data_IF_692086316229
#
_entry.id   IF_692086316229
#
_cell.length_a   1.000
_cell.length_b   1.000
_cell.length_c   1.000
_cell.angle_alpha   90.00
_cell.angle_beta   90.00
_cell.angle_gamma   90.00
#
_symmetry.space_group_name_H-M   'P 1'
#
loop_
_entity.id
_entity.type
_entity.pdbx_description
1 polymer ?
#
# COMPACT_ATOMS: atom_id res chain seq x y z
N UNK A 1 -28.44 -74.75 -1.13
CA UNK A 1 -27.17 -74.28 -1.72
C UNK A 1 -27.50 -72.64 -2.04
N UNK A 2 -28.79 -72.58 -2.27
CA UNK A 2 -28.96 -71.20 -3.31
C UNK A 2 -28.82 -69.74 -2.33
N UNK A 3 -28.79 -70.12 -1.10
CA UNK A 3 -28.49 -68.80 -0.35
C UNK A 3 -27.09 -67.98 -0.11
N UNK A 4 -25.76 -68.78 -0.23
CA UNK A 4 -24.69 -68.35 0.06
C UNK A 4 -24.45 -67.95 -1.55
N UNK A 5 -25.11 -68.14 -2.53
CA UNK A 5 -24.87 -67.59 -3.66
C UNK A 5 -25.46 -66.00 -3.65
N UNK A 6 -26.36 -65.17 -2.95
CA UNK A 6 -27.05 -64.33 -3.16
C UNK A 6 -25.84 -63.46 -2.11
N UNK A 7 -25.71 -64.19 -0.89
CA UNK A 7 -24.43 -63.09 0.06
C UNK A 7 -23.38 -62.61 -0.56
N UNK A 8 -22.72 -63.10 -1.45
CA UNK A 8 -21.45 -62.84 -2.13
C UNK A 8 -22.02 -61.85 -3.68
N UNK A 9 -22.97 -61.94 -3.74
CA UNK A 9 -23.12 -61.01 -4.88
C UNK A 9 -24.22 -59.26 -4.49
N UNK A 10 -24.43 -59.60 -3.22
CA UNK A 10 -24.20 -58.51 -2.27
C UNK A 10 -23.21 -57.82 -1.89
N UNK A 11 -22.43 -58.50 -1.27
CA UNK A 11 -20.98 -58.01 -0.85
C UNK A 11 -20.74 -57.22 -2.00
N UNK A 12 -20.33 -57.96 -3.15
CA UNK A 12 -19.37 -57.61 -4.62
C UNK A 12 -20.45 -56.21 -4.89
N UNK A 13 -21.46 -55.83 -4.72
CA UNK A 13 -21.78 -54.92 -5.21
C UNK A 13 -21.69 -53.76 -4.44
N UNK A 14 -21.55 -53.69 -2.98
CA UNK A 14 -21.64 -52.97 -1.74
C UNK A 14 -20.28 -51.97 -1.72
N UNK A 15 -19.58 -53.04 -1.90
CA UNK A 15 -18.01 -53.36 -2.43
C UNK A 15 -17.54 -52.24 -3.87
N UNK A 16 -18.33 -52.38 -4.64
CA UNK A 16 -18.56 -51.69 -6.03
C UNK A 16 -18.54 -50.04 -5.62
N UNK A 17 -20.28 -50.04 -4.96
CA UNK A 17 -20.79 -48.51 -4.58
C UNK A 17 -19.47 -48.40 -4.08
N UNK A 18 -18.79 -48.45 -2.69
CA UNK A 18 -17.56 -48.08 -1.92
C UNK A 18 -16.85 -47.66 -2.39
N UNK A 19 -16.39 -48.19 -3.61
CA UNK A 19 -15.00 -48.05 -4.08
C UNK A 19 -15.49 -46.63 -5.22
N UNK A 20 -16.70 -46.44 -5.80
CA UNK A 20 -17.49 -45.32 -6.59
C UNK A 20 -17.30 -44.79 -5.52
N UNK A 21 -17.74 -44.19 -4.47
CA UNK A 21 -17.71 -43.30 -3.52
C UNK A 21 -16.87 -42.44 -3.13
N UNK A 22 -15.62 -43.46 -3.03
CA UNK A 22 -14.28 -43.38 -2.96
C UNK A 22 -13.41 -42.11 -3.77
N UNK A 23 -13.84 -42.72 -5.07
CA UNK A 23 -13.61 -42.38 -6.37
C UNK A 23 -14.11 -40.74 -7.20
N UNK A 24 -15.29 -40.77 -6.31
CA UNK A 24 -15.89 -39.44 -6.67
C UNK A 24 -16.08 -38.47 -5.53
N UNK A 25 -15.52 -38.85 -4.33
CA UNK A 25 -14.86 -38.22 -3.07
C UNK A 25 -13.09 -38.06 -3.39
N UNK A 26 -12.51 -38.10 -4.62
CA UNK A 26 -11.44 -37.13 -4.96
C UNK A 26 -10.94 -36.12 -4.03
N UNK A 27 -9.22 -35.89 -3.02
CA UNK A 27 -9.53 -34.89 -3.01
C UNK A 27 -9.68 -33.80 -4.10
N UNK A 28 -10.28 -32.80 -3.28
CA UNK A 28 -10.77 -31.62 -3.82
C UNK A 28 -9.70 -30.90 -3.63
N UNK A 29 -8.45 -30.42 -4.58
CA UNK A 29 -7.40 -30.03 -4.09
C UNK A 29 -7.96 -28.68 -4.09
N UNK A 30 -8.50 -27.97 -2.86
CA UNK A 30 -8.36 -26.49 -2.49
C UNK A 30 -7.61 -25.74 -3.33
N UNK A 31 -7.80 -25.28 -4.49
CA UNK A 31 -6.94 -24.47 -5.45
C UNK A 31 -6.43 -23.57 -4.43
N UNK A 32 -5.26 -23.10 -3.85
CA UNK A 32 -4.82 -21.97 -3.36
C UNK A 32 -5.33 -20.57 -4.01
N UNK A 33 -6.42 -20.47 -3.75
CA UNK A 33 -6.91 -18.87 -4.11
C UNK A 33 -5.62 -17.83 -4.67
N UNK A 34 -5.18 -17.68 -5.47
CA UNK A 34 -3.76 -16.81 -5.80
C UNK A 34 -4.44 -15.71 -5.24
N UNK A 35 -3.61 -15.06 -4.49
CA UNK A 35 -3.49 -14.04 -3.47
C UNK A 35 -3.45 -12.59 -4.60
N UNK A 36 -4.71 -11.60 -4.42
CA UNK A 36 -4.80 -10.83 -5.23
C UNK A 36 -3.88 -9.68 -5.35
N UNK A 37 -3.64 -9.11 -6.18
CA UNK A 37 -2.41 -7.60 -6.42
C UNK A 37 -3.55 -6.73 -5.91
N UNK A 38 -2.71 -6.13 -4.88
CA UNK A 38 -3.19 -4.93 -4.35
C UNK A 38 -2.41 -3.75 -4.60
N UNK A 39 -3.32 -2.49 -5.16
CA UNK A 39 -2.68 -1.19 -6.05
C UNK A 39 -3.74 -0.14 -5.09
N UNK A 40 -2.72 0.97 -4.65
CA UNK A 40 -3.10 2.27 -3.75
C UNK A 40 -2.82 3.43 -4.99
N UNK A 41 -3.62 3.98 -5.28
CA UNK A 41 -3.24 5.20 -5.68
C UNK A 41 -3.91 6.41 -5.08
N UNK A 42 -2.88 6.85 -5.06
CA UNK A 42 -3.31 8.28 -4.04
C UNK A 42 -3.09 9.88 -4.62
N UNK A 43 -4.25 10.30 -4.20
CA UNK A 43 -3.82 11.99 -4.99
C UNK A 43 -3.47 12.80 -3.93
N UNK A 44 -2.71 13.69 -4.06
CA UNK A 44 -2.40 14.66 -2.45
C UNK A 44 -2.94 16.43 -3.34
N UNK A 45 -3.66 16.36 -2.21
CA UNK A 45 -4.18 17.44 -2.49
C UNK A 45 -5.38 17.66 -2.88
N UNK A 46 -6.20 16.67 -3.14
CA UNK A 46 -7.64 16.51 -4.38
C UNK A 46 -8.69 16.19 -3.24
N UNK A 47 -9.59 16.99 -3.61
CA UNK A 47 -10.83 17.37 -2.83
C UNK A 47 -11.83 16.14 -3.49
N UNK A 48 -13.10 15.66 -2.68
CA UNK A 48 -13.90 14.99 -3.32
C UNK A 48 -15.18 15.45 -4.49
N UNK A 49 -14.50 17.28 -4.58
CA UNK A 49 -15.36 17.67 -5.55
C UNK A 49 -14.37 17.63 -7.02
N UNK A 50 -12.88 17.54 -6.98
CA UNK A 50 -12.27 17.23 -8.27
C UNK A 50 -12.42 16.57 -8.77
N UNK A 51 -12.98 15.26 -8.09
CA UNK A 51 -13.16 14.16 -8.99
C UNK A 51 -14.72 13.98 -9.94
N UNK A 52 -14.86 13.80 -11.00
CA UNK A 52 -15.88 14.08 -11.92
C UNK A 52 -16.92 13.10 -11.70
N UNK A 53 -17.05 12.26 -11.29
CA UNK A 53 -17.90 11.15 -10.30
C UNK A 53 -18.53 12.08 -9.42
N UNK A 54 -18.39 12.65 -8.44
CA UNK A 54 -18.84 13.27 -7.40
C UNK A 54 -19.71 14.48 -7.92
N UNK A 55 -19.36 15.17 -8.93
CA UNK A 55 -20.00 16.54 -9.20
C UNK A 55 -20.28 16.72 -10.81
N UNK A 56 -20.20 15.33 -11.23
CA UNK A 56 -21.32 15.76 -12.93
C UNK A 56 -19.90 16.15 -13.67
N UNK A 57 -19.30 17.51 -13.67
CA UNK A 57 -18.12 17.93 -14.15
C UNK A 57 -18.63 19.62 -13.70
N UNK A 58 -19.44 19.49 -12.84
CA UNK A 58 -19.40 20.65 -12.50
C UNK A 58 -18.01 21.80 -12.09
N UNK A 59 -16.31 20.75 -12.19
CA UNK A 59 -15.18 21.79 -11.68
C UNK A 59 -15.12 22.41 -12.96
N UNK A 60 -15.47 21.74 -14.16
CA UNK A 60 -15.57 22.19 -15.54
C UNK A 60 -14.81 21.39 -16.36
N UNK A 61 -14.31 20.12 -15.71
CA UNK A 61 -13.14 19.05 -16.43
C UNK A 61 -13.82 17.79 -16.23
N UNK A 62 -13.16 16.73 -17.10
CA UNK A 62 -13.44 15.37 -16.10
C UNK A 62 -12.59 14.47 -16.14
N UNK A 63 -12.88 13.61 -15.21
CA UNK A 63 -11.57 12.07 -15.09
C UNK A 63 -12.05 10.77 -15.66
N UNK A 64 -12.35 10.73 -16.87
CA UNK A 64 -12.52 9.50 -17.43
C UNK A 64 -12.15 8.27 -17.11
N UNK A 65 -11.02 8.19 -16.70
CA UNK A 65 -10.44 6.92 -16.19
C UNK A 65 -10.57 6.60 -14.93
N UNK A 66 -10.91 7.73 -14.21
CA UNK A 66 -10.89 8.00 -12.14
C UNK A 66 -12.42 7.34 -12.45
N UNK A 67 -13.37 8.15 -12.64
CA UNK A 67 -15.00 8.07 -13.43
C UNK A 67 -14.85 6.28 -13.83
N UNK A 68 -14.49 5.98 -14.72
CA UNK A 68 -14.75 4.38 -14.77
C UNK A 68 -14.02 3.06 -13.73
N UNK A 69 -13.06 3.48 -13.04
CA UNK A 69 -12.99 2.69 -11.70
C UNK A 69 -13.98 2.51 -10.80
N UNK A 70 -14.48 4.58 -10.50
CA UNK A 70 -15.56 4.74 -9.76
C UNK A 70 -17.06 3.73 -10.40
N UNK A 71 -17.35 3.46 -12.05
CA UNK A 71 -18.54 2.84 -12.10
C UNK A 71 -18.32 1.55 -12.17
N UNK A 72 -17.22 0.86 -12.41
CA UNK A 72 -16.72 -0.65 -12.63
C UNK A 72 -16.80 -1.24 -11.29
N UNK A 73 -16.73 -0.44 -10.06
CA UNK A 73 -16.13 -0.91 -9.20
C UNK A 73 -17.43 -0.18 -7.99
N UNK A 74 -16.74 0.12 -6.93
CA UNK A 74 -17.24 0.99 -5.16
C UNK A 74 -16.75 2.23 -5.44
N UNK A 75 -17.59 2.94 -4.73
CA UNK A 75 -17.63 4.16 -4.51
C UNK A 75 -17.97 4.64 -2.69
N UNK A 76 -17.42 5.33 -2.22
CA UNK A 76 -17.60 6.11 -0.60
C UNK A 76 -18.17 7.45 -1.08
N UNK A 77 -19.59 7.54 -0.37
CA UNK A 77 -19.88 9.16 -0.08
C UNK A 77 -19.49 9.56 1.11
N UNK A 78 -19.03 8.79 2.19
CA UNK A 78 -18.56 9.07 3.68
C UNK A 78 -17.28 8.29 3.75
N UNK A 79 -15.96 9.17 3.39
CA UNK A 79 -14.90 8.77 4.06
C UNK A 79 -14.21 9.83 4.06
N UNK A 80 -13.04 9.27 5.33
CA UNK A 80 -12.37 10.82 6.26
C UNK A 80 -10.73 10.31 6.09
N UNK A 81 -9.82 11.57 5.88
CA UNK A 81 -8.79 11.67 5.91
C UNK A 81 -8.19 12.34 7.44
N UNK A 82 -7.08 11.94 7.80
CA UNK A 82 -5.94 13.35 8.20
C UNK A 82 -6.17 14.84 7.32
N UNK A 83 -6.29 15.87 8.34
CA UNK A 83 -6.12 17.13 7.34
C UNK A 83 -4.55 17.71 7.27
N UNK A 84 -3.77 16.59 6.91
CA UNK A 84 -2.16 17.20 6.59
C UNK A 84 -1.95 15.82 5.65
N UNK A 85 -0.61 16.37 4.87
CA UNK A 85 -0.38 15.44 4.17
C UNK A 85 0.44 14.19 5.20
N UNK A 86 1.78 14.70 5.66
CA UNK A 86 2.47 13.66 7.22
C UNK A 86 1.76 12.74 7.26
N UNK A 87 0.05 13.83 8.13
CA UNK A 87 -0.92 13.56 8.76
C UNK A 87 -1.20 11.77 8.20
N UNK A 88 -2.50 12.15 7.04
CA UNK A 88 -2.95 11.15 6.49
C UNK A 88 -2.25 9.75 5.76
N UNK A 89 -0.96 10.54 5.34
CA UNK A 89 0.08 9.46 4.90
C UNK A 89 0.57 8.45 6.13
N UNK A 90 0.77 9.06 7.46
CA UNK A 90 1.22 8.11 8.59
C UNK A 90 0.08 6.94 9.11
N UNK A 91 -0.91 7.43 8.83
CA UNK A 91 -2.58 7.33 10.01
C UNK A 91 -3.04 5.91 8.40
N UNK A 92 -2.62 6.29 7.18
CA UNK A 92 -2.74 5.03 6.05
C UNK A 92 -1.90 3.98 6.26
N UNK A 93 -0.42 4.19 6.22
CA UNK A 93 0.88 3.29 6.11
C UNK A 93 0.24 2.37 7.46
N UNK A 94 0.32 3.37 8.65
CA UNK A 94 0.69 2.39 9.92
C UNK A 94 -0.75 2.40 10.39
N UNK A 95 -1.83 2.82 9.71
CA UNK A 95 -3.32 2.27 10.34
C UNK A 95 -3.42 2.56 11.79
N UNK A 96 -2.70 4.03 12.01
CA UNK A 96 -2.74 4.35 13.65
C UNK A 96 -3.31 5.78 13.24
N UNK A 97 -3.88 6.10 14.31
CA UNK A 97 -3.77 7.67 14.51
C UNK A 97 -2.64 8.15 14.88
N UNK A 98 -2.33 9.94 14.14
CA UNK A 98 -1.38 10.51 14.30
C UNK A 98 -0.87 11.33 15.51
N UNK A 99 -1.83 10.52 16.81
CA UNK A 99 -1.34 10.81 18.04
C UNK A 99 -0.45 9.72 18.65
N UNK A 100 -0.69 8.56 18.11
CA UNK A 100 0.48 7.35 17.92
C UNK A 100 1.64 7.68 17.33
N UNK A 101 1.39 7.41 15.94
CA UNK A 101 2.62 8.14 15.18
C UNK A 101 3.78 8.96 15.65
N UNK A 102 2.76 10.13 16.06
CA UNK A 102 3.89 11.03 16.63
C UNK A 102 4.01 11.81 15.12
N UNK A 103 3.67 11.90 13.69
CA UNK A 103 3.75 12.26 12.36
C UNK A 103 2.39 13.07 12.17
N UNK A 104 1.83 14.08 13.19
CA UNK A 104 0.77 15.20 13.21
C UNK A 104 1.11 16.64 12.27
N UNK A 105 2.24 16.66 12.57
CA UNK A 105 3.08 17.84 11.53
C UNK A 105 4.37 17.24 10.35
N UNK A 106 4.10 18.56 9.44
CA UNK A 106 5.44 18.42 8.59
C UNK A 106 6.45 18.24 9.05
N UNK A 107 7.87 17.81 8.91
CA UNK A 107 9.30 17.60 9.02
C UNK A 107 10.07 18.32 8.13
N UNK A 108 10.87 19.35 8.52
CA UNK A 108 11.64 20.04 7.42
C UNK A 108 12.89 19.13 7.42
N UNK A 109 13.29 19.04 6.09
CA UNK A 109 14.90 18.67 5.76
C UNK A 109 15.57 18.63 6.70
N UNK A 110 16.56 17.06 7.30
CA UNK A 110 17.00 16.82 8.81
C UNK A 110 16.38 16.61 9.88
N UNK A 111 15.11 16.63 9.78
CA UNK A 111 14.35 16.37 11.22
C UNK A 111 14.78 15.03 11.62
N UNK A 112 14.70 15.06 12.82
CA UNK A 112 14.74 14.28 13.85
C UNK A 112 13.71 12.99 14.09
N UNK A 113 12.52 13.32 13.19
CA UNK A 113 10.92 13.34 13.20
C UNK A 113 10.79 12.45 11.93
N UNK A 114 10.41 11.10 12.11
CA UNK A 114 9.79 10.73 11.05
C UNK A 114 9.46 9.02 11.48
N UNK A 115 9.19 7.84 10.56
CA UNK A 115 9.13 6.67 10.69
C UNK A 115 9.97 5.68 11.40
N UNK A 116 9.32 5.39 12.68
CA UNK A 116 10.77 4.48 13.51
C UNK A 116 10.18 3.15 13.25
N UNK A 117 11.43 1.94 13.17
CA UNK A 117 11.29 0.98 12.83
C UNK A 117 10.15 0.13 14.08
N UNK A 118 9.89 0.57 14.90
CA UNK A 118 8.72 0.00 16.05
C UNK A 118 7.67 0.17 15.32
N UNK A 119 7.04 0.91 14.40
CA UNK A 119 5.75 1.65 14.07
C UNK A 119 5.33 0.26 13.15
N UNK A 120 3.87 -0.49 13.31
CA UNK A 120 4.01 -1.62 12.05
C UNK A 120 3.52 -0.16 10.94
N UNK A 121 3.85 -1.00 9.54
CA UNK A 121 3.28 -0.73 8.34
C UNK A 121 2.58 -1.62 7.63
N UNK A 122 1.43 -1.42 6.57
CA UNK A 122 0.74 -2.08 5.44
C UNK A 122 2.12 -3.02 4.72
N UNK A 123 2.98 -2.59 4.43
CA UNK A 123 4.00 -3.11 3.43
C UNK A 123 4.76 -4.04 4.15
N UNK A 124 5.31 -4.09 5.43
CA UNK A 124 6.01 -4.98 6.89
C UNK A 124 4.81 -6.32 7.11
N UNK A 125 3.38 -5.61 7.08
CA UNK A 125 2.65 -6.94 7.20
C UNK A 125 2.04 -7.34 5.97
N UNK A 126 2.11 -7.40 5.04
CA UNK A 126 1.73 -7.36 3.61
C UNK A 126 2.86 -8.39 2.91
N UNK A 127 4.17 -7.96 3.18
CA UNK A 127 5.56 -8.41 3.18
C UNK A 127 5.57 -9.90 3.96
N UNK A 128 5.70 -10.11 4.89
CA UNK A 128 4.72 -10.99 6.27
C UNK A 128 4.02 -11.70 5.54
N UNK A 129 3.34 -11.62 4.45
CA UNK A 129 2.63 -12.81 3.51
C UNK A 129 2.86 -12.91 2.12
N UNK A 130 3.93 -12.71 2.12
CA UNK A 130 5.12 -12.72 0.64
C UNK A 130 4.46 -11.86 -0.29
N UNK A 131 3.97 -10.88 -0.14
CA UNK A 131 3.91 -9.76 -1.18
C UNK A 131 5.09 -9.14 -1.44
N UNK A 132 5.56 -8.66 -2.68
CA UNK A 132 6.15 -7.76 -2.78
C UNK A 132 5.98 -6.38 -3.08
N UNK A 133 6.37 -5.63 -2.23
CA UNK A 133 5.94 -3.99 -1.81
C UNK A 133 6.87 -3.03 -2.49
N UNK A 134 5.83 -2.25 -3.25
CA UNK A 134 6.80 -0.62 -3.79
C UNK A 134 6.07 0.76 -3.32
N UNK A 135 6.51 1.44 -3.31
CA UNK A 135 6.29 2.83 -3.07
C UNK A 135 6.56 3.81 -4.19
N UNK A 136 6.17 4.68 -4.64
CA UNK A 136 6.11 5.22 -5.83
C UNK A 136 5.80 6.70 -5.42
N UNK A 137 6.29 8.08 -5.39
CA UNK A 137 6.10 9.30 -5.74
C UNK A 137 6.86 9.74 -4.40
N UNK A 138 5.72 10.82 -3.74
CA UNK A 138 5.75 11.17 -2.50
C UNK A 138 5.57 10.57 -1.08
N UNK A 139 6.62 10.48 -0.22
CA UNK A 139 6.66 9.83 1.39
C UNK A 139 6.33 10.80 1.82
N UNK A 140 6.72 11.65 2.53
CA UNK A 140 6.88 12.76 3.40
C UNK A 140 6.25 12.29 4.49
N UNK A 141 7.22 11.18 4.96
CA UNK A 141 7.21 10.36 6.51
C UNK A 141 8.56 10.49 7.35
N UNK A 142 9.50 10.86 6.91
CA UNK A 142 10.83 11.37 7.39
C UNK A 142 11.76 11.85 6.25
N UNK A 143 13.11 12.26 6.69
CA UNK A 143 13.71 12.52 5.72
C UNK A 143 15.06 11.66 5.99
N UNK A 144 15.41 10.94 6.70
CA UNK A 144 16.38 10.49 7.15
C UNK A 144 16.56 8.92 6.51
N UNK A 145 17.80 8.16 6.32
CA UNK A 145 18.03 7.18 5.75
C UNK A 145 17.18 6.60 6.14
N UNK A 146 17.23 6.09 7.81
CA UNK A 146 16.56 5.40 8.45
C UNK A 146 15.20 5.18 8.50
N UNK A 147 14.50 6.59 8.01
CA UNK A 147 13.08 7.01 7.68
C UNK A 147 12.52 6.59 5.94
N UNK A 148 13.95 6.06 5.64
CA UNK A 148 13.61 5.47 4.37
C UNK A 148 12.12 4.96 4.09
N UNK A 149 11.15 4.52 3.16
CA UNK A 149 10.30 3.30 2.84
C UNK A 149 10.49 1.94 3.19
N UNK A 150 12.01 2.17 2.56
CA UNK A 150 12.66 0.65 2.09
C UNK A 150 13.06 0.18 3.73
N UNK A 151 12.95 0.95 4.63
CA UNK A 151 13.48 0.42 5.84
C UNK A 151 12.63 -0.61 7.16
N UNK A 152 10.91 0.51 6.50
CA UNK A 152 10.05 0.20 6.78
C UNK A 152 8.95 -0.80 6.02
N UNK A 153 9.80 -1.65 5.42
CA UNK A 153 9.18 -2.60 4.42
C UNK A 153 8.19 -2.42 3.34
N UNK A 154 8.85 -1.97 2.57
CA UNK A 154 8.79 -1.77 1.25
C UNK A 154 10.13 -2.16 0.54
N UNK A 155 9.75 -2.78 -0.65
CA UNK A 155 11.07 -3.62 -1.03
C UNK A 155 11.78 -2.92 -1.91
N UNK A 156 11.17 -1.42 -2.71
CA UNK A 156 11.41 -0.66 -3.33
C UNK A 156 10.76 0.86 -3.62
N UNK A 157 11.18 1.63 -3.18
CA UNK A 157 11.11 2.91 -3.40
C UNK A 157 12.12 3.97 -4.17
N UNK A 158 10.76 5.05 -4.89
CA UNK A 158 11.43 5.67 -5.97
C UNK A 158 10.41 7.13 -5.65
N UNK A 159 10.83 7.95 -5.79
CA UNK A 159 10.36 9.44 -5.15
C UNK A 159 10.96 10.62 -4.38
N UNK A 160 9.93 11.56 -3.96
CA UNK A 160 9.87 12.52 -3.02
C UNK A 160 9.76 12.45 -1.87
N UNK A 161 10.18 12.76 -0.56
CA UNK A 161 10.31 12.72 0.93
C UNK A 161 9.55 14.07 1.28
N UNK A 162 9.08 15.23 0.40
CA UNK A 162 8.92 16.28 1.06
C UNK A 162 7.25 16.73 0.01
N UNK A 163 6.48 17.83 0.42
CA UNK A 163 6.38 18.63 0.00
C UNK A 163 6.31 19.37 -1.14
N UNK A 164 6.49 19.55 -2.62
CA UNK A 164 7.17 20.08 -3.50
C UNK A 164 7.51 21.51 -3.49
N UNK A 165 6.61 22.52 -2.00
CA UNK A 165 7.23 24.04 -1.98
C UNK A 165 9.14 23.07 -1.35
N UNK A 166 8.75 22.52 -0.36
CA UNK A 166 10.37 22.27 0.11
C UNK A 166 11.01 22.11 -1.25
N UNK A 167 11.06 21.32 -1.83
CA UNK A 167 12.36 21.89 -2.77
C UNK A 167 12.63 22.80 -3.67
N UNK A 168 11.36 23.69 -3.72
CA UNK A 168 11.00 25.14 -4.57
C UNK A 168 11.98 26.37 -3.05
N UNK A 169 12.22 26.05 -2.14
CA UNK A 169 13.00 26.58 -1.23
C UNK A 169 14.36 27.46 -1.33
N UNK A 170 14.86 26.31 -2.20
CA UNK A 170 16.29 26.59 -2.24
C UNK A 170 16.38 28.08 -3.67
N UNK A 171 15.18 27.87 -4.42
CA UNK A 171 15.32 28.96 -5.48
C UNK A 171 14.76 30.41 -4.75
N UNK A 172 13.71 30.46 -3.46
CA UNK A 172 14.01 32.17 -3.06
C UNK A 172 15.28 32.52 -2.72
N UNK A 173 15.10 34.40 -3.27
CA UNK A 173 16.22 35.09 -2.98
C UNK A 173 16.62 35.29 -1.70
N UNK A 174 15.77 35.07 -0.74
CA UNK A 174 15.79 35.04 0.48
C UNK A 174 16.41 33.37 1.36
N UNK A 175 16.82 32.54 0.53
CA UNK A 175 17.26 31.29 1.05
C UNK A 175 18.78 31.26 1.22
N UNK A 176 19.29 30.83 2.19
CA UNK A 176 20.55 31.00 2.72
C UNK A 176 21.61 30.76 1.56
N UNK A 177 22.56 31.13 1.09
CA UNK A 177 23.60 30.73 -0.05
C UNK A 177 24.88 30.20 0.67
N UNK A 178 25.02 29.75 1.86
CA UNK A 178 25.97 29.08 2.75
C UNK A 178 26.12 27.70 1.97
N UNK A 179 27.10 27.03 1.12
CA UNK A 179 26.96 25.86 0.68
C UNK A 179 26.61 24.53 2.53
N UNK A 180 27.54 24.98 3.50
CA UNK A 180 26.72 24.38 4.50
C UNK A 180 25.46 24.07 5.08
N UNK A 181 25.07 25.74 5.00
CA UNK A 181 23.22 25.56 5.42
C UNK A 181 22.26 24.40 4.62
N UNK A 182 22.69 24.60 3.23
CA UNK A 182 22.23 23.52 2.01
C UNK A 182 22.29 22.30 2.39
N UNK A 183 23.76 21.53 2.59
CA UNK A 183 24.30 20.47 3.38
C UNK A 183 23.19 19.67 4.10
N UNK A 184 23.24 20.38 4.57
CA UNK A 184 22.15 20.35 6.35
C UNK A 184 20.95 20.14 6.26
N UNK A 185 20.15 21.21 5.71
CA UNK A 185 18.96 21.74 5.80
C UNK A 185 18.39 21.75 4.46
N UNK A 186 19.26 21.48 3.20
CA UNK A 186 18.69 21.51 2.23
C UNK A 186 17.74 20.26 1.52
N UNK A 187 16.76 20.56 0.73
CA UNK A 187 15.94 19.23 0.44
C UNK A 187 17.21 18.27 -0.47
N UNK A 188 16.77 17.16 -0.21
CA UNK A 188 17.03 15.82 -0.69
C UNK A 188 16.46 15.64 -2.22
N UNK A 189 16.73 15.30 -3.51
CA UNK A 189 16.07 14.73 -4.47
C UNK A 189 15.04 13.98 -4.28
N UNK A 190 14.76 13.11 -5.99
CA UNK A 190 14.33 12.20 -6.24
C UNK A 190 15.25 11.11 -5.30
N UNK A 191 14.54 10.32 -4.67
CA UNK A 191 15.39 8.93 -4.25
C UNK A 191 14.86 7.86 -4.94
N UNK A 192 16.01 6.94 -5.06
CA UNK A 192 15.94 5.61 -5.13
C UNK A 192 16.39 4.70 -4.14
N UNK A 193 15.88 3.59 -3.83
CA UNK A 193 16.20 3.04 -2.51
C UNK A 193 15.72 1.39 -2.96
N UNK A 194 16.24 0.71 -2.54
CA UNK A 194 16.00 -1.21 -2.64
C UNK A 194 16.26 -1.30 -0.57
N UNK A 195 15.14 -2.46 -0.21
CA UNK A 195 15.68 -2.70 0.84
C UNK A 195 16.81 -4.13 1.23
N UNK A 196 17.58 -3.42 1.76
CA UNK A 196 19.27 -4.03 2.30
C UNK A 196 20.08 -3.64 1.34
N UNK A 197 19.15 -2.57 0.25
CA UNK A 197 20.31 -2.15 -1.09
C UNK A 197 21.40 -0.89 -0.51
N UNK A 198 21.50 -0.10 -2.30
CA UNK A 198 21.96 1.08 -1.62
C UNK A 198 21.24 2.48 -2.38
N UNK A 199 20.87 3.66 -1.24
CA UNK A 199 19.92 4.52 -1.60
C UNK A 199 20.75 5.36 -2.34
N UNK A 200 20.10 6.33 -3.51
CA UNK A 200 20.54 7.19 -4.48
C UNK A 200 19.92 8.53 -4.54
N UNK A 201 20.66 9.29 -4.69
CA UNK A 201 19.98 10.87 -4.18
C UNK A 201 20.09 11.47 -5.19
#
# INVERSE_FOLDING_TARGET
MKKKKLIGRNIFIVAAILAVLAFIAGPVSAAKAKKPNILVIWGDDIGQSNISYYTHGVMGYQTPNIDRVAKEGMTFTDYYAEQSCTAGRSSFIMGQSVFRTGLSKVGLPGAKEGMKVEDPTIAGLLKAQGYVTGQFGKNHLGDRDEMLPTNHGFDEFFGNLYHLNAEEEPENEDYPKDPEFRKKFGPRGVIKSFAGGKIKD
#
